data_IF_320719018903
#
_entry.id   IF_320719018903
#
_cell.length_a   1.000
_cell.length_b   1.000
_cell.length_c   1.000
_cell.angle_alpha   90.00
_cell.angle_beta   90.00
_cell.angle_gamma   90.00
#
_symmetry.space_group_name_H-M   'P 1'
#
loop_
_entity.id
_entity.type
_entity.pdbx_description
1 polymer ?
#
# COMPACT_ATOMS: atom_id res chain seq x y z
N UNK A 1 16.08 4.36 -13.99
CA UNK A 1 15.69 5.49 -13.25
C UNK A 1 15.56 4.93 -11.92
N UNK A 2 15.59 5.94 -10.65
CA UNK A 2 15.58 5.42 -9.43
C UNK A 2 14.72 4.58 -8.65
N UNK A 3 14.80 3.79 -7.87
CA UNK A 3 13.86 3.10 -6.70
C UNK A 3 13.43 4.13 -6.06
N UNK A 4 11.83 4.36 -5.68
CA UNK A 4 11.05 5.17 -5.14
C UNK A 4 11.48 4.28 -3.16
N UNK A 5 11.78 5.59 -2.81
CA UNK A 5 11.88 5.45 -1.04
C UNK A 5 10.99 7.10 -0.67
N UNK A 6 9.99 6.52 0.23
CA UNK A 6 9.23 7.41 0.53
C UNK A 6 9.08 7.24 2.23
N UNK A 7 8.95 8.08 3.12
CA UNK A 7 8.49 7.61 4.30
C UNK A 7 7.65 8.57 4.93
N UNK A 8 6.38 8.46 5.36
CA UNK A 8 5.38 8.90 6.27
C UNK A 8 5.18 9.20 7.69
N UNK A 9 5.64 10.36 7.82
CA UNK A 9 4.84 10.73 9.55
C UNK A 9 4.30 11.80 9.85
N UNK A 10 3.45 12.01 8.95
CA UNK A 10 2.23 12.74 9.12
C UNK A 10 1.12 12.35 8.29
N UNK A 11 -0.68 12.85 8.23
CA UNK A 11 -1.03 12.30 7.29
C UNK A 11 -1.14 12.86 5.91
N UNK A 12 0.06 13.95 5.79
CA UNK A 12 -0.09 14.62 4.46
C UNK A 12 0.68 13.35 3.54
N UNK A 13 2.01 12.87 4.27
CA UNK A 13 2.98 12.12 3.78
C UNK A 13 1.88 10.90 3.18
N UNK A 14 1.11 10.31 4.41
CA UNK A 14 0.88 9.00 4.00
C UNK A 14 -0.22 9.12 2.71
N UNK A 15 -1.15 10.08 2.54
CA UNK A 15 -1.93 10.27 1.22
C UNK A 15 -0.70 10.54 0.11
N UNK A 16 0.48 10.77 0.19
CA UNK A 16 1.36 10.99 -1.26
C UNK A 16 1.60 8.68 -1.37
N UNK A 17 2.03 8.49 0.06
CA UNK A 17 2.26 6.92 0.06
C UNK A 17 0.64 6.15 -0.39
N UNK A 18 -0.41 6.67 -0.55
CA UNK A 18 -1.78 6.17 -0.83
C UNK A 18 -1.41 6.30 -2.17
N UNK A 19 -1.25 7.36 -2.65
CA UNK A 19 -1.53 7.52 -4.16
C UNK A 19 -0.56 6.94 -4.57
N UNK A 20 0.53 6.67 -4.50
CA UNK A 20 1.84 5.89 -5.16
C UNK A 20 1.27 4.47 -5.26
N UNK A 21 1.09 3.63 -3.86
CA UNK A 21 0.39 2.45 -3.93
C UNK A 21 -1.39 2.19 -4.57
N UNK A 22 -2.22 3.19 -4.62
CA UNK A 22 -2.99 3.50 -5.26
C UNK A 22 -3.50 1.81 -6.66
N UNK A 23 -3.90 1.35 -6.65
CA UNK A 23 -4.43 0.05 -7.40
C UNK A 23 -2.73 -1.22 -7.40
N UNK A 24 -2.51 -0.69 -6.06
CA UNK A 24 -0.91 -2.19 -5.98
C UNK A 24 -1.92 -3.44 -5.28
N UNK A 25 -1.11 -4.48 -6.38
CA UNK A 25 -1.59 -5.86 -6.36
C UNK A 25 -0.78 -6.90 -5.89
N UNK A 26 -1.49 -7.36 -4.09
CA UNK A 26 -0.59 -7.74 -3.24
C UNK A 26 -1.26 -9.87 -3.13
N UNK A 27 -0.90 -10.87 -2.77
CA UNK A 27 -1.27 -11.95 -2.34
C UNK A 27 -1.50 -11.65 -0.68
N UNK A 28 -2.93 -12.40 0.20
CA UNK A 28 -2.77 -12.76 1.43
C UNK A 28 -1.45 -13.14 2.17
N UNK A 29 -0.56 -14.15 1.66
CA UNK A 29 0.89 -14.63 1.89
C UNK A 29 1.71 -13.31 1.77
N UNK A 30 1.21 -12.09 1.43
CA UNK A 30 2.43 -11.01 1.08
C UNK A 30 2.39 -10.14 2.36
N UNK A 31 1.28 -10.06 3.80
CA UNK A 31 0.92 -9.78 4.95
C UNK A 31 1.65 -10.51 6.22
N UNK A 32 2.75 -9.61 6.88
CA UNK A 32 2.84 -10.19 7.61
C UNK A 32 2.59 -9.19 8.76
N UNK A 33 2.36 -9.54 10.33
CA UNK A 33 2.43 -8.41 10.92
C UNK A 33 3.31 -9.51 12.22
N UNK A 34 4.49 -8.75 12.89
CA UNK A 34 5.48 -8.75 13.95
C UNK A 34 4.86 -8.09 15.24
N UNK A 35 4.21 -8.67 16.34
CA UNK A 35 3.31 -7.97 17.45
C UNK A 35 4.61 -7.73 18.00
N UNK A 36 5.57 -8.43 18.67
CA UNK A 36 6.86 -7.88 19.45
C UNK A 36 7.66 -6.56 19.05
N UNK A 37 7.72 -6.59 17.22
CA UNK A 37 8.35 -5.39 16.80
C UNK A 37 7.52 -4.19 16.58
N UNK A 38 6.06 -4.45 16.97
CA UNK A 38 5.06 -3.26 16.53
C UNK A 38 5.34 -3.42 15.46
N UNK A 39 5.13 -4.08 14.12
CA UNK A 39 5.45 -3.71 12.81
C UNK A 39 4.38 -4.46 11.70
N UNK A 40 3.81 -3.93 11.36
CA UNK A 40 3.33 -4.07 10.15
C UNK A 40 3.74 -4.14 8.50
N UNK A 41 3.99 -4.83 7.75
CA UNK A 41 4.79 -5.20 6.59
C UNK A 41 3.77 -5.54 5.19
N UNK A 42 3.59 -5.14 4.10
CA UNK A 42 2.85 -5.78 2.92
C UNK A 42 4.11 -5.50 2.04
N UNK A 43 3.82 -6.88 1.18
CA UNK A 43 4.62 -6.75 -0.23
C UNK A 43 3.68 -6.70 -1.40
N UNK A 44 3.66 -5.85 -2.47
CA UNK A 44 2.95 -5.66 -3.31
C UNK A 44 3.64 -4.80 -4.30
N UNK A 45 2.74 -5.12 -5.74
CA UNK A 45 3.61 -5.06 -6.80
C UNK A 45 2.66 -3.43 -7.56
N UNK A 46 3.36 -2.30 -7.04
CA UNK A 46 2.44 -1.03 -7.52
C UNK A 46 2.71 -0.83 -8.68
N UNK A 47 1.47 -0.28 -9.18
CA UNK A 47 1.16 0.57 -10.81
C UNK A 47 2.00 1.71 -10.82
N UNK A 48 2.94 2.12 -11.93
CA UNK A 48 3.94 3.70 -11.60
C UNK A 48 2.82 4.40 -12.44
N UNK A 49 2.09 5.04 -11.63
CA UNK A 49 0.80 5.98 -12.02
C UNK A 49 2.16 7.58 -12.49
N UNK A 50 2.89 7.76 -11.75
CA UNK A 50 3.97 8.48 -12.33
C UNK A 50 4.67 8.38 -13.72
N UNK A 51 4.93 7.06 -14.40
CA UNK A 51 5.25 7.44 -15.62
C UNK A 51 4.00 6.85 -16.50
N UNK A 52 2.62 6.54 -16.00
CA UNK A 52 1.31 6.64 -17.12
C UNK A 52 0.93 7.61 -17.53
N UNK A 53 1.22 9.06 -17.47
CA UNK A 53 1.02 9.92 -18.03
C UNK A 53 1.58 10.34 -19.07
N UNK A 54 0.47 11.21 -20.17
CA UNK A 54 1.54 11.82 -21.26
C UNK A 54 1.78 12.34 -21.48
N UNK A 55 3.71 12.02 -21.80
CA UNK A 55 4.80 12.88 -21.93
C UNK A 55 4.42 13.81 -23.87
N UNK A 56 4.71 14.91 -24.23
CA UNK A 56 5.40 15.41 -24.91
C UNK A 56 5.59 14.21 -26.13
N UNK A 57 4.71 14.02 -26.97
CA UNK A 57 5.31 12.49 -28.30
C UNK A 57 5.49 11.86 -27.67
N UNK A 58 5.48 11.09 -26.17
CA UNK A 58 5.91 9.81 -25.98
C UNK A 58 4.30 8.86 -25.69
N UNK A 59 4.10 7.80 -26.32
CA UNK A 59 3.03 6.86 -25.41
C UNK A 59 3.19 6.96 -24.21
N UNK A 60 2.05 6.78 -23.46
CA UNK A 60 2.48 6.23 -21.91
C UNK A 60 2.92 4.83 -22.01
N UNK A 61 3.61 4.08 -20.81
CA UNK A 61 4.34 3.18 -21.08
C UNK A 61 3.38 2.32 -19.28
N UNK A 62 2.85 1.59 -19.49
CA UNK A 62 2.44 1.08 -18.08
C UNK A 62 3.67 -0.05 -17.41
N UNK A 63 3.89 0.09 -16.58
CA UNK A 63 4.60 -0.01 -15.95
C UNK A 63 4.17 -0.68 -13.93
N UNK A 64 4.82 -1.59 -13.36
CA UNK A 64 4.27 -2.61 -12.50
C UNK A 64 5.75 -1.90 -11.62
N UNK A 65 6.07 -1.98 -10.16
CA UNK A 65 7.30 -2.19 -9.33
C UNK A 65 6.75 -3.47 -8.11
N UNK A 66 7.67 -3.87 -8.09
CA UNK A 66 7.87 -4.83 -6.19
C UNK A 66 8.38 -3.68 -5.40
N UNK A 67 7.35 -3.48 -4.50
CA UNK A 67 7.24 -2.60 -3.51
C UNK A 67 6.84 -3.30 -2.17
N UNK A 68 8.02 -2.96 -1.14
CA UNK A 68 7.49 -3.30 0.60
C UNK A 68 7.33 -1.97 1.23
N UNK A 69 5.93 -2.01 1.32
CA UNK A 69 5.56 -0.65 2.76
C UNK A 69 5.39 -2.00 4.12
N UNK A 70 5.98 -0.99 5.12
CA UNK A 70 5.71 -1.15 6.74
C UNK A 70 5.34 0.15 7.41
N UNK A 71 4.71 -0.34 8.46
CA UNK A 71 4.20 0.52 9.35
C UNK A 71 4.79 0.11 10.89
N UNK A 72 5.55 1.38 11.55
CA UNK A 72 6.04 0.65 12.77
C UNK A 72 4.96 1.13 13.74
N UNK A 73 5.02 0.94 15.13
CA UNK A 73 3.98 1.76 16.27
C UNK A 73 2.92 1.08 16.23
N UNK A 74 2.49 -0.42 15.48
CA UNK A 74 1.18 -1.05 15.33
C UNK A 74 1.06 -1.83 16.65
N UNK A 75 -0.11 -1.39 17.48
CA UNK A 75 -0.19 -2.13 18.82
C UNK A 75 -1.27 -3.64 18.39
N UNK A 76 -2.18 -2.65 17.05
CA UNK A 76 -3.29 -4.35 16.76
C UNK A 76 -3.19 -4.25 14.99
N UNK A 77 -3.76 -5.60 14.90
CA UNK A 77 -3.87 -5.67 13.50
C UNK A 77 -5.40 -6.29 13.46
N UNK A 78 -6.38 -5.66 12.62
CA UNK A 78 -7.73 -6.51 12.23
C UNK A 78 -7.81 -6.20 10.74
N UNK A 79 -8.32 -7.70 10.23
CA UNK A 79 -8.88 -7.92 8.81
C UNK A 79 -10.47 -8.21 8.70
N UNK A 80 -11.23 -7.64 7.54
CA UNK A 80 -11.93 -7.73 7.47
C UNK A 80 -12.62 -8.80 5.69
N UNK A 81 -12.82 -9.65 5.95
CA UNK A 81 -13.42 -10.07 4.71
C UNK A 81 -11.97 -10.54 3.99
N UNK A 82 -11.37 -10.62 4.68
CA UNK A 82 -9.72 -11.53 4.22
C UNK A 82 -9.49 -12.94 5.00
N UNK A 83 -9.61 -13.72 3.82
CA UNK A 83 -9.57 -14.87 4.40
C UNK A 83 -8.19 -15.44 4.60
N UNK A 84 -7.45 -15.34 6.06
CA UNK A 84 -6.16 -15.75 6.08
C UNK A 84 -5.46 -16.95 5.56
N UNK A 85 -6.29 -18.04 5.44
CA UNK A 85 -5.71 -19.25 4.99
C UNK A 85 -6.11 -19.56 3.44
N UNK A 86 -6.13 -18.40 2.67
CA UNK A 86 -5.88 -18.48 1.68
C UNK A 86 -4.69 -17.80 1.12
N UNK A 87 -3.87 -18.41 0.97
CA UNK A 87 -2.30 -17.52 0.87
C UNK A 87 -2.46 -17.26 -0.49
N UNK A 88 -2.88 -17.44 -1.47
CA UNK A 88 -2.59 -17.24 -3.00
C UNK A 88 -4.05 -15.97 -2.91
N UNK A 89 -5.09 -15.52 -2.65
CA UNK A 89 -6.02 -15.18 -3.17
C UNK A 89 -5.06 -13.57 -2.61
N UNK A 90 -5.86 -12.87 -3.76
CA UNK A 90 -5.35 -11.70 -4.73
C UNK A 90 -6.20 -10.58 -4.02
N UNK A 91 -5.55 -9.30 -3.31
CA UNK A 91 -6.21 -8.32 -3.07
C UNK A 91 -5.53 -6.88 -3.73
N UNK A 92 -6.48 -6.13 -3.78
CA UNK A 92 -6.13 -4.53 -4.71
C UNK A 92 -6.08 -3.38 -4.11
N UNK A 93 -5.24 -3.15 -3.49
CA UNK A 93 -5.56 -1.80 -2.67
C UNK A 93 -5.58 -0.82 -3.21
N UNK A 94 -6.69 0.24 -2.70
CA UNK A 94 -7.45 0.94 -3.29
C UNK A 94 -7.16 2.31 -2.32
N UNK A 95 -7.00 2.32 -1.02
CA UNK A 95 -6.84 3.56 -0.18
C UNK A 95 -5.84 2.88 0.74
N UNK A 96 -5.11 4.06 1.39
CA UNK A 96 -4.63 4.28 3.16
C UNK A 96 -5.25 5.30 3.45
N UNK A 97 -5.78 4.95 4.95
CA UNK A 97 -6.07 6.58 5.55
C UNK A 97 -5.65 6.51 6.92
N UNK A 98 -5.57 7.78 7.42
CA UNK A 98 -5.70 7.73 8.81
C UNK A 98 -7.02 7.89 9.43
N UNK A 99 -7.15 7.71 10.70
CA UNK A 99 -8.52 8.12 11.82
C UNK A 99 -8.09 8.42 13.05
N UNK A 100 -8.35 9.33 13.21
CA UNK A 100 -7.01 10.19 14.05
C UNK A 100 -7.93 10.03 15.76
N UNK A 101 -7.46 9.37 16.81
CA UNK A 101 -7.92 9.14 17.88
C UNK A 101 -7.76 10.10 18.98
N UNK A 102 -6.79 9.92 20.41
CA UNK A 102 -5.93 10.87 20.81
C UNK A 102 -4.21 10.83 20.23
N UNK A 103 -4.24 12.58 19.92
CA UNK A 103 -3.06 12.46 19.22
C UNK A 103 -2.18 12.34 20.05
N UNK A 104 -0.97 11.79 19.28
CA UNK A 104 -0.48 11.29 17.51
C UNK A 104 -1.32 9.91 17.30
N UNK A 105 -1.91 9.64 18.10
CA UNK A 105 -2.57 7.96 18.13
C UNK A 105 -3.40 7.83 17.08
N UNK A 106 -4.35 6.84 16.45
CA UNK A 106 -5.20 6.15 15.42
C UNK A 106 -4.96 5.38 14.85
N UNK A 107 -6.37 5.37 13.65
CA UNK A 107 -6.07 3.92 13.44
C UNK A 107 -5.73 3.91 11.79
N UNK A 108 -4.92 3.40 11.20
CA UNK A 108 -4.50 3.38 9.63
C UNK A 108 -5.24 2.22 8.82
N UNK A 109 -6.27 2.90 8.25
CA UNK A 109 -7.16 1.93 7.32
C UNK A 109 -6.32 1.52 5.87
N UNK A 110 -5.81 0.21 5.62
CA UNK A 110 -5.93 -0.03 4.09
C UNK A 110 -7.59 -0.73 3.92
N UNK A 111 -8.07 -0.01 2.35
CA UNK A 111 -8.78 -0.57 1.70
C UNK A 111 -8.74 -1.07 1.23
N UNK A 112 -9.26 -2.63 0.74
CA UNK A 112 -9.02 -3.00 -0.71
C UNK A 112 -10.52 -3.28 -1.29
N UNK A 113 -9.99 -3.52 -2.74
CA UNK A 113 -11.47 -4.61 -3.59
C UNK A 113 -12.02 -5.42 -3.02
N UNK A 114 -13.75 -5.30 -3.38
CA UNK A 114 -14.39 -6.39 -2.86
C UNK A 114 -14.95 -6.02 -1.35
N UNK A 115 -14.64 -4.83 -1.02
CA UNK A 115 -14.60 -4.20 0.31
C UNK A 115 -14.32 -4.80 1.61
N UNK A 116 -13.19 -5.57 1.27
CA UNK A 116 -12.25 -5.78 2.34
C UNK A 116 -11.22 -4.44 3.16
N UNK A 117 -10.67 -4.92 4.10
CA UNK A 117 -10.06 -3.90 4.50
C UNK A 117 -8.91 -4.45 5.98
N UNK A 118 -8.42 -3.57 6.00
CA UNK A 118 -7.20 -3.93 7.03
C UNK A 118 -6.83 -2.83 8.18
N UNK A 119 -7.37 -2.95 9.60
CA UNK A 119 -6.97 -1.69 10.33
C UNK A 119 -6.08 -1.91 11.48
N UNK A 120 -4.91 -1.31 10.99
CA UNK A 120 -3.52 -1.03 12.33
C UNK A 120 -4.11 0.16 13.18
N UNK A 121 -4.10 -0.46 14.46
CA UNK A 121 -4.24 0.78 15.70
C UNK A 121 -2.94 0.61 15.62
N UNK A 122 -2.05 2.34 16.05
CA UNK A 122 -0.73 3.04 15.54
C UNK A 122 -0.70 3.53 16.95
N UNK A 123 0.50 3.89 17.38
CA UNK A 123 0.57 4.65 18.48
C UNK A 123 0.91 6.32 17.44
N UNK A 124 1.29 6.70 17.05
CA UNK A 124 1.50 7.31 15.62
C UNK A 124 1.90 6.93 14.06
N UNK A 125 1.60 8.12 13.02
CA UNK A 125 1.47 7.72 11.78
C UNK A 125 3.50 7.76 11.55
N UNK A 126 3.85 6.20 11.41
CA UNK A 126 5.98 5.86 11.25
C UNK A 126 5.59 5.00 9.85
N UNK A 127 5.28 5.27 8.84
CA UNK A 127 5.41 4.62 7.46
C UNK A 127 6.86 4.76 6.40
N UNK A 128 7.27 3.61 5.75
CA UNK A 128 8.36 3.46 4.96
C UNK A 128 7.75 2.57 3.57
N UNK A 129 7.64 3.33 2.31
CA UNK A 129 7.45 2.32 0.84
C UNK A 129 8.74 2.18 -0.01
N UNK A 130 9.38 1.32 0.32
CA UNK A 130 10.97 0.81 -0.54
C UNK A 130 10.53 0.33 -2.06
N UNK A 131 10.41 0.59 -3.25
CA UNK A 131 10.58 -0.17 -4.50
C UNK A 131 12.24 -1.15 -4.53
N UNK A 132 11.56 -2.48 -4.56
CA UNK A 132 12.57 -3.77 -4.67
C UNK A 132 13.30 -4.32 -5.59
N UNK A 133 13.14 -3.73 -6.94
CA UNK A 133 13.81 -3.71 -8.49
C UNK A 133 13.55 -3.17 -9.13
N UNK A 134 13.57 -3.52 -10.28
CA UNK A 134 13.56 -3.36 -11.59
C UNK A 134 11.99 -2.78 -11.59
N UNK A 135 11.45 -2.31 -12.86
CA UNK A 135 10.09 -2.47 -13.04
C UNK A 135 9.77 -3.01 -14.51
N UNK A 136 9.24 -3.44 -14.03
CA UNK A 136 8.31 -4.13 -15.51
C UNK A 136 6.85 -3.82 -16.21
N UNK A 137 6.93 -3.90 -17.68
CA UNK A 137 5.99 -3.58 -18.43
C UNK A 137 4.62 -4.52 -18.22
N UNK A 138 3.48 -3.48 -17.67
CA UNK A 138 1.89 -4.33 -17.34
C UNK A 138 1.36 -3.91 -18.52
N UNK A 139 0.31 -4.73 -19.08
CA UNK A 139 0.02 -5.15 -20.34
C UNK A 139 -1.60 -4.66 -20.43
N UNK A 140 -1.75 -3.91 -19.00
CA UNK A 140 -3.43 -2.74 -18.84
C UNK A 140 -3.01 -1.48 -17.97
N UNK A 141 -4.04 -0.84 -18.12
CA UNK A 141 -4.11 0.16 -16.88
C UNK A 141 -5.08 -0.37 -15.68
N UNK A 142 -5.40 -0.09 -14.27
CA UNK A 142 -6.12 -0.82 -13.69
C UNK A 142 -7.75 0.08 -13.62
N UNK A 143 -8.76 -0.50 -13.59
CA UNK A 143 -9.83 0.09 -13.32
C UNK A 143 -10.61 -0.72 -12.54
N UNK A 144 -11.52 -0.19 -12.05
CA UNK A 144 -11.85 -0.27 -10.76
C UNK A 144 -13.68 0.35 -11.13
N UNK A 145 -14.52 -0.07 -11.03
CA UNK A 145 -16.08 0.73 -10.68
C UNK A 145 -15.65 1.30 -9.53
N UNK A 146 -16.56 2.44 -9.24
CA UNK A 146 -16.06 2.88 -8.33
C UNK A 146 -17.65 3.03 -7.12
#
# INVERSE_FOLDING_TARGET
MEMLKLVALDEEDLQIVSAHLQDAVLKVSDLQYFPKEKRFILASNRFVWEEAKPRFLRKPVYQRRRTALHFNRVNQVQAAKIDRTKSEDVLSLLAIRFIASVPPAGTIELTFSANAAIRLDVECIEAQMTDLGAAWEANSLPRHEV
#
